data_IF_147755788888
#
_entry.id   IF_147755788888
#
_cell.length_a   1.000
_cell.length_b   1.000
_cell.length_c   1.000
_cell.angle_alpha   90.00
_cell.angle_beta   90.00
_cell.angle_gamma   90.00
#
_symmetry.space_group_name_H-M   'P 1'
#
loop_
_entity.id
_entity.type
_entity.pdbx_description
1 polymer ?
#
# COMPACT_ATOMS: atom_id res chain seq x y z
N UNK A 1 4.86 -5.22 10.61
CA UNK A 1 4.90 -5.94 9.14
C UNK A 1 4.50 -7.25 9.40
N UNK A 2 4.30 -8.04 10.87
CA UNK A 2 4.10 -9.06 11.25
C UNK A 2 2.17 -9.47 10.59
N UNK A 3 1.42 -8.40 10.40
CA UNK A 3 0.48 -8.45 9.62
C UNK A 3 0.36 -8.94 8.64
N UNK A 4 0.86 -9.11 7.34
CA UNK A 4 1.31 -9.30 6.63
C UNK A 4 1.91 -10.81 6.52
N UNK A 5 2.16 -11.19 7.90
CA UNK A 5 2.67 -12.73 7.43
C UNK A 5 4.26 -12.88 7.19
N UNK A 6 4.71 -11.18 7.13
CA UNK A 6 6.27 -11.42 6.97
C UNK A 6 7.02 -11.32 8.07
N UNK A 7 8.20 -13.03 8.37
CA UNK A 7 9.34 -12.66 9.28
C UNK A 7 10.88 -13.32 8.78
N UNK A 8 11.64 -13.39 9.62
CA UNK A 8 12.96 -13.45 9.35
C UNK A 8 12.91 -14.72 8.45
N UNK A 9 12.17 -15.90 8.41
CA UNK A 9 12.33 -16.93 7.26
C UNK A 9 11.25 -16.71 6.06
N UNK A 10 10.56 -16.14 6.36
CA UNK A 10 9.68 -15.71 4.81
C UNK A 10 10.40 -15.30 3.59
N UNK A 11 10.28 -16.59 2.69
CA UNK A 11 11.04 -16.20 1.54
C UNK A 11 10.86 -14.89 0.41
N UNK A 12 11.60 -14.44 -0.28
CA UNK A 12 11.30 -13.74 -1.40
C UNK A 12 9.84 -13.97 -2.75
N UNK A 13 9.03 -13.78 -2.46
CA UNK A 13 8.37 -13.68 -3.90
C UNK A 13 8.85 -13.93 -5.29
N UNK A 14 8.62 -14.26 -6.01
CA UNK A 14 9.15 -14.51 -7.74
C UNK A 14 9.16 -13.26 -7.72
N UNK A 15 10.00 -12.81 -8.49
CA UNK A 15 10.37 -11.62 -8.92
C UNK A 15 10.03 -10.12 -8.25
N UNK A 16 10.12 -10.53 -7.02
CA UNK A 16 10.10 -8.93 -6.01
C UNK A 16 11.25 -9.61 -4.76
N UNK A 17 11.54 -8.44 -3.25
CA UNK A 17 12.04 -8.75 -2.86
C UNK A 17 11.31 -8.37 -1.20
N UNK A 18 11.38 -8.56 -0.57
CA UNK A 18 12.10 -8.29 1.05
C UNK A 18 13.17 -7.70 1.07
N UNK A 19 13.20 -6.23 1.79
CA UNK A 19 14.19 -5.95 2.21
C UNK A 19 14.66 -6.11 3.64
N UNK A 20 15.97 -6.76 3.42
CA UNK A 20 16.31 -6.97 5.18
C UNK A 20 17.93 -6.32 5.68
N UNK A 21 18.05 -5.80 7.16
CA UNK A 21 19.10 -5.59 7.66
C UNK A 21 19.28 -6.30 8.23
N UNK A 22 20.86 -6.89 8.26
CA UNK A 22 21.26 -7.89 9.25
C UNK A 22 20.02 -9.22 9.55
N UNK A 23 19.78 -9.58 8.38
CA UNK A 23 18.10 -10.58 8.17
C UNK A 23 17.55 -10.67 9.31
N UNK A 24 17.00 -8.78 9.51
CA UNK A 24 15.20 -8.78 9.95
C UNK A 24 14.98 -7.84 8.89
N UNK A 25 14.01 -8.43 8.32
CA UNK A 25 12.93 -7.26 7.13
C UNK A 25 12.86 -6.26 7.44
N UNK A 26 13.02 -5.18 6.93
CA UNK A 26 12.99 -3.83 7.13
C UNK A 26 11.61 -3.22 6.97
N UNK A 27 10.26 -3.92 6.60
CA UNK A 27 9.04 -3.59 6.03
C UNK A 27 9.20 -2.77 4.53
N UNK A 28 10.66 -2.67 3.96
CA UNK A 28 10.58 -2.08 2.76
C UNK A 28 10.46 -3.52 1.36
N UNK A 29 9.32 -3.14 0.75
CA UNK A 29 8.82 -4.33 -0.13
C UNK A 29 9.11 -3.92 -1.48
N UNK A 30 9.46 -4.72 -2.41
CA UNK A 30 10.03 -4.22 -4.22
C UNK A 30 9.26 -5.28 -5.13
N UNK A 31 9.02 -4.95 -6.07
CA UNK A 31 8.10 -5.17 -7.21
C UNK A 31 7.30 -6.40 -6.49
N UNK A 32 7.09 -7.31 -6.96
CA UNK A 32 6.30 -7.98 -6.67
C UNK A 32 5.54 -8.92 -5.39
N UNK A 33 6.42 -8.30 -4.09
CA UNK A 33 6.89 -8.34 -2.87
C UNK A 33 5.29 -7.45 -2.38
N UNK A 34 5.36 -6.21 -3.47
CA UNK A 34 3.88 -5.33 -2.93
C UNK A 34 2.48 -5.73 -2.82
N UNK A 35 2.50 -7.31 -3.58
CA UNK A 35 1.15 -7.89 -3.31
C UNK A 35 1.57 -9.03 -2.73
N UNK A 36 2.00 -9.09 -1.69
CA UNK A 36 1.62 -9.97 -0.46
C UNK A 36 1.09 -8.38 0.50
N UNK A 37 1.67 -7.16 0.63
CA UNK A 37 0.63 -5.83 1.17
C UNK A 37 -0.89 -5.95 0.51
N UNK A 38 -0.76 -6.25 -0.95
CA UNK A 38 -2.40 -5.39 -1.33
C UNK A 38 -3.09 -6.45 -1.16
N UNK A 39 -2.64 -7.86 -1.35
CA UNK A 39 -3.63 -9.00 -1.57
C UNK A 39 -4.63 -9.05 0.40
N UNK A 40 -3.90 -8.46 1.35
CA UNK A 40 -4.24 -8.40 2.81
C UNK A 40 -4.82 -7.03 3.11
N UNK A 41 -4.70 -5.77 2.08
CA UNK A 41 -5.68 -4.76 2.47
C UNK A 41 -7.24 -5.40 1.80
N UNK A 42 -7.68 -4.65 2.95
CA UNK A 42 -9.36 -4.56 2.72
C UNK A 42 -9.82 -3.90 1.24
N UNK A 43 -10.66 -4.25 0.48
CA UNK A 43 -11.22 -4.14 -0.59
C UNK A 43 -11.99 -2.74 -0.12
N UNK A 44 -12.06 -1.11 -0.46
CA UNK A 44 -11.95 0.01 -0.59
C UNK A 44 -13.96 0.06 -0.67
N UNK A 45 -14.72 0.08 -0.17
CA UNK A 45 -15.94 0.57 -0.16
C UNK A 45 -16.75 1.82 -1.02
N UNK A 46 -17.48 1.39 -1.53
CA UNK A 46 -18.21 2.82 -2.32
C UNK A 46 -18.21 4.18 -1.22
N UNK A 47 -18.83 3.98 -0.43
CA UNK A 47 -19.44 5.34 0.63
C UNK A 47 -17.63 5.46 1.12
N UNK A 48 -16.29 4.59 1.67
CA UNK A 48 -15.11 5.39 1.29
C UNK A 48 -14.23 6.04 0.33
N UNK A 49 -14.74 5.58 -1.29
CA UNK A 49 -14.47 6.03 -2.63
C UNK A 49 -14.62 7.60 -2.49
N UNK A 50 -16.73 7.26 -2.10
CA UNK A 50 -17.02 8.83 -2.56
C UNK A 50 -16.54 9.84 -1.30
N UNK A 51 -15.96 9.52 0.19
CA UNK A 51 -15.79 10.22 0.85
C UNK A 51 -14.56 10.80 0.46
N UNK A 52 -13.77 9.45 0.04
CA UNK A 52 -12.01 10.25 -0.17
C UNK A 52 -12.36 11.36 -1.37
N UNK A 53 -13.12 11.00 -2.40
CA UNK A 53 -14.08 12.21 -4.01
C UNK A 53 -14.12 13.28 -3.36
N UNK A 54 -15.05 13.47 -2.24
CA UNK A 54 -15.14 14.88 -1.69
C UNK A 54 -13.79 15.56 -1.62
N UNK A 55 -13.55 14.98 -0.11
CA UNK A 55 -12.14 15.56 0.66
C UNK A 55 -11.32 16.04 -0.73
N UNK A 56 -10.66 15.06 -2.04
CA UNK A 56 -10.28 15.23 -2.97
C UNK A 56 -10.62 16.68 -3.33
N UNK A 57 -12.07 16.60 -4.25
CA UNK A 57 -12.50 18.24 -5.08
C UNK A 57 -11.82 19.03 -3.69
N UNK A 58 -12.56 19.13 -2.48
CA UNK A 58 -12.22 20.46 -1.58
C UNK A 58 -11.06 20.98 -1.89
N UNK A 59 -10.09 19.99 -1.73
CA UNK A 59 -8.42 20.74 -1.99
C UNK A 59 -8.31 21.16 -3.31
N UNK A 60 -8.79 20.36 -4.41
CA UNK A 60 -8.66 20.80 -5.53
C UNK A 60 -9.41 22.39 -5.70
N UNK A 61 -9.92 22.56 -5.00
CA UNK A 61 -10.81 24.03 -5.09
C UNK A 61 -10.05 24.72 -4.45
N UNK A 62 -9.54 24.18 -3.43
CA UNK A 62 -8.35 25.36 -3.10
C UNK A 62 -7.54 25.65 -3.58
N UNK A 63 -6.84 25.02 -4.79
CA UNK A 63 -5.70 24.96 -5.68
C UNK A 63 -6.20 25.82 -6.99
N UNK A 64 -7.37 26.10 -6.76
CA UNK A 64 -8.58 27.30 -8.61
C UNK A 64 -8.06 25.65 -9.52
N UNK A 65 -8.37 24.58 -9.27
CA UNK A 65 -8.57 23.11 -10.20
C UNK A 65 -10.03 23.15 -9.53
N UNK A 66 -10.91 23.11 -10.95
CA UNK A 66 -12.37 23.41 -11.11
C UNK A 66 -12.87 21.46 -11.77
N UNK A 67 -12.10 21.09 -12.73
CA UNK A 67 -12.06 20.00 -13.44
C UNK A 67 -10.94 18.94 -13.68
N UNK A 68 -11.26 17.73 -13.70
CA UNK A 68 -10.21 16.73 -13.40
C UNK A 68 -10.86 15.74 -14.32
#
# INVERSE_FOLDING_TARGET
>A
IELLGIDKMKENPAGGAIDRENGIPTGILRENALNIALSKAPPTSVEDIKASLYSTFNDLIKCGITSV
#
